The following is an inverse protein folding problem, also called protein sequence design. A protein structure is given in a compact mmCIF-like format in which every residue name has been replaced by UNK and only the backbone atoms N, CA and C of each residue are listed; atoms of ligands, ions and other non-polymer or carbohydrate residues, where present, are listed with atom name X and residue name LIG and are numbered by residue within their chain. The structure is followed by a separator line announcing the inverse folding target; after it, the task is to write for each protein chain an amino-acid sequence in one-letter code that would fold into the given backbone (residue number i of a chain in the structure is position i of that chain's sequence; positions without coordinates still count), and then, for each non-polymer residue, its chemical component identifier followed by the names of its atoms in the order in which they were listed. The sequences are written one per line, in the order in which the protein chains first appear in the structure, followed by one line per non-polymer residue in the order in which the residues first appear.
data_IF_245393595673
#
_entry.id   IF_245393595673
#
_cell.length_a   1.000
_cell.length_b   1.000
_cell.length_c   1.000
_cell.angle_alpha   90.00
_cell.angle_beta   90.00
_cell.angle_gamma   90.00
#
_symmetry.space_group_name_H-M   'P 1'
#
loop_
_entity.id
_entity.type
_entity.pdbx_description
1 polymer ?
#
# COMPACT_ATOMS: atom_id res chain seq x y z
N UNK A 1 4.72 -10.10 -23.28
CA UNK A 1 4.21 -9.35 -22.05
C UNK A 1 3.28 -8.82 -22.80
N UNK A 2 1.95 -8.85 -21.60
CA UNK A 2 0.63 -7.90 -22.01
C UNK A 2 1.16 -7.01 -21.32
N UNK A 3 1.04 -5.77 -22.07
CA UNK A 3 1.36 -4.09 -21.65
C UNK A 3 -0.24 -3.54 -21.44
N UNK A 4 -0.24 -4.32 -19.98
CA UNK A 4 -1.71 -3.86 -19.42
C UNK A 4 -1.46 -2.77 -18.36
N UNK A 5 -2.31 -1.67 -19.45
CA UNK A 5 -2.69 0.15 -18.75
C UNK A 5 -2.94 -0.11 -18.03
N UNK A 6 -2.23 0.25 -16.71
CA UNK A 6 -2.32 0.39 -15.18
C UNK A 6 -4.46 1.16 -15.23
N UNK A 7 -4.70 0.77 -14.19
CA UNK A 7 -6.55 1.25 -13.79
C UNK A 7 -6.32 3.04 -13.48
N UNK A 8 -5.15 3.54 -12.70
CA UNK A 8 -5.08 4.44 -12.42
C UNK A 8 -3.78 5.47 -12.91
N UNK A 9 -3.36 5.01 -14.34
CA UNK A 9 -2.13 5.47 -14.78
C UNK A 9 -2.04 7.24 -14.92
N UNK A 10 -0.89 8.09 -14.82
CA UNK A 10 -0.54 9.44 -14.43
C UNK A 10 0.92 9.21 -15.13
N UNK A 11 1.54 9.10 -16.68
CA UNK A 11 2.64 8.94 -16.78
C UNK A 11 3.46 10.46 -16.43
N UNK A 12 4.67 10.75 -16.19
CA UNK A 12 5.49 11.44 -15.77
C UNK A 12 6.76 11.53 -16.51
N UNK A 13 6.97 11.55 -17.67
CA UNK A 13 7.75 11.78 -18.62
C UNK A 13 9.09 12.01 -17.53
N UNK A 14 10.39 11.63 -17.58
CA UNK A 14 11.95 11.91 -16.63
C UNK A 14 12.23 13.48 -17.37
N UNK A 15 12.07 13.32 -18.56
CA UNK A 15 12.22 15.15 -19.12
C UNK A 15 11.73 16.42 -18.59
N UNK A 16 10.41 16.10 -18.32
CA UNK A 16 9.89 16.85 -17.07
C UNK A 16 10.62 17.86 -15.92
N UNK A 17 10.98 16.12 -15.67
CA UNK A 17 11.98 16.40 -13.91
C UNK A 17 12.89 17.70 -14.26
N UNK A 18 12.92 18.89 -13.38
CA UNK A 18 13.73 19.55 -13.49
C UNK A 18 14.11 20.27 -12.08
N UNK A 19 14.55 21.47 -11.65
CA UNK A 19 14.08 22.29 -10.85
C UNK A 19 13.28 23.34 -11.51
N UNK A 20 12.09 23.92 -10.53
CA UNK A 20 12.05 23.09 -9.16
C UNK A 20 11.27 21.63 -9.28
N UNK A 21 11.61 21.39 -8.32
CA UNK A 21 10.70 19.49 -8.18
C UNK A 21 9.48 19.38 -8.84
N UNK A 22 8.64 19.19 -9.18
CA UNK A 22 7.78 18.31 -9.86
C UNK A 22 6.54 17.71 -8.82
N UNK A 23 5.55 18.35 -8.78
CA UNK A 23 4.32 18.60 -8.24
C UNK A 23 2.92 18.09 -8.90
N UNK A 24 2.02 16.89 -8.25
CA UNK A 24 1.29 17.08 -9.07
C UNK A 24 0.33 16.82 -7.95
N UNK A 25 -1.18 17.15 -7.61
CA UNK A 25 -2.53 16.36 -7.40
C UNK A 25 -2.91 15.84 -8.42
N UNK A 26 -3.53 14.19 -7.74
CA UNK A 26 -3.85 13.30 -8.54
C UNK A 26 -5.05 12.57 -8.06
N UNK A 27 -5.91 12.60 -8.39
CA UNK A 27 -7.56 12.23 -7.95
C UNK A 27 -8.28 11.00 -8.85
N UNK A 28 -8.41 9.87 -8.58
CA UNK A 28 -8.89 8.68 -9.30
C UNK A 28 -10.59 9.20 -9.42
N UNK A 29 -11.00 9.01 -10.97
CA UNK A 29 -12.24 9.28 -11.62
C UNK A 29 -12.95 8.35 -11.12
N UNK A 30 -14.33 8.28 -11.03
CA UNK A 30 -15.36 6.95 -10.52
C UNK A 30 -14.76 5.39 -11.57
N UNK A 31 -14.75 6.19 -12.86
CA UNK A 31 -14.35 4.81 -13.60
C UNK A 31 -12.90 4.02 -13.31
N UNK A 32 -12.21 4.65 -12.50
CA UNK A 32 -10.91 4.20 -12.35
C UNK A 32 -11.20 3.56 -10.89
N UNK A 33 -11.33 4.28 -9.96
CA UNK A 33 -12.22 3.45 -9.15
C UNK A 33 -12.63 2.64 -8.90
N UNK A 34 -13.89 2.43 -9.43
CA UNK A 34 -14.39 0.72 -10.02
C UNK A 34 -12.84 0.00 -10.71
N UNK A 35 -12.60 0.09 -11.19
CA UNK A 35 -11.47 -0.83 -12.06
C UNK A 35 -10.86 -1.22 -10.91
N UNK A 36 -10.02 -0.41 -9.93
CA UNK A 36 -9.23 -0.29 -8.88
C UNK A 36 -9.97 -1.23 -7.61
N UNK A 37 -10.95 -0.57 -7.32
CA UNK A 37 -12.12 -1.97 -6.31
C UNK A 37 -12.10 -3.53 -7.10
N UNK A 38 -12.23 -3.49 -7.88
CA UNK A 38 -11.86 -4.92 -8.68
C UNK A 38 -11.10 -5.59 -8.20
N UNK A 39 -9.38 -4.48 -8.76
CA UNK A 39 -7.99 -5.31 -8.97
C UNK A 39 -7.84 -5.72 -6.81
N UNK A 40 -8.11 -5.16 -6.14
CA UNK A 40 -7.93 -5.10 -4.97
C UNK A 40 -9.04 -5.87 -4.50
N UNK A 41 -10.04 -6.50 -4.78
CA UNK A 41 -11.08 -6.67 -4.51
C UNK A 41 -11.94 -6.33 -3.05
N UNK A 42 -11.95 -5.07 -3.39
CA UNK A 42 -12.66 -4.02 -2.72
C UNK A 42 -14.49 -3.75 -3.05
N UNK A 43 -15.62 -3.87 -1.89
CA UNK A 43 -16.91 -3.41 -2.05
C UNK A 43 -17.08 -2.24 -2.72
N UNK A 44 -16.59 -1.29 -2.49
CA UNK A 44 -16.40 0.09 -2.77
C UNK A 44 -14.68 0.74 -2.95
N UNK A 45 -14.27 1.61 -4.17
CA UNK A 45 -13.31 2.59 -3.48
C UNK A 45 -14.33 3.84 -3.42
N UNK A 46 -14.20 4.62 -2.73
CA UNK A 46 -15.43 5.66 -2.79
C UNK A 46 -14.38 7.13 -3.26
N UNK A 47 -12.85 6.65 -2.83
CA UNK A 47 -12.40 7.95 -2.80
C UNK A 47 -10.77 7.59 -2.91
N UNK A 48 -9.83 8.13 -3.57
CA UNK A 48 -8.80 7.86 -3.99
C UNK A 48 -7.93 9.29 -4.23
N UNK A 49 -7.11 10.07 -3.09
CA UNK A 49 -6.35 11.13 -3.75
C UNK A 49 -5.24 10.92 -3.31
N UNK A 50 -4.23 11.51 -4.35
CA UNK A 50 -3.06 11.96 -3.74
C UNK A 50 -2.09 12.99 -4.33
N UNK A 51 -0.77 13.46 -3.16
CA UNK A 51 -0.28 15.03 -4.03
C UNK A 51 1.08 14.11 -3.73
N UNK A 52 1.69 13.91 -5.18
CA UNK A 52 3.02 13.61 -5.32
C UNK A 52 4.48 14.72 -5.37
N UNK A 53 5.22 14.44 -5.55
CA UNK A 53 6.03 15.07 -5.52
C UNK A 53 7.46 14.46 -6.18
N UNK A 54 8.09 14.89 -7.39
CA UNK A 54 8.92 13.86 -7.58
C UNK A 54 10.39 15.03 -7.66
N UNK A 55 11.74 14.50 -7.76
CA UNK A 55 12.76 15.18 -7.62
C UNK A 55 13.67 14.56 -8.15
N UNK A 56 14.70 14.57 -9.10
CA UNK A 56 15.48 14.08 -9.61
C UNK A 56 17.17 14.83 -8.50
N UNK A 57 18.03 13.58 -8.35
CA UNK A 57 18.85 13.10 -7.54
C UNK A 57 19.97 12.49 -8.39
N UNK A 58 20.61 13.77 -8.65
CA UNK A 58 22.22 13.21 -10.09
C UNK A 58 21.59 13.26 -11.10
N UNK A 59 22.01 11.97 -11.74
CA UNK A 59 21.96 11.88 -13.32
C UNK A 59 20.86 10.89 -13.63
N UNK A 60 20.73 9.45 -12.66
CA UNK A 60 19.72 8.29 -12.55
C UNK A 60 19.31 8.48 -11.57
N UNK A 61 19.13 9.28 -10.82
CA UNK A 61 17.91 8.79 -9.30
C UNK A 61 17.18 9.53 -9.42
N UNK A 62 15.70 9.04 -9.32
CA UNK A 62 14.49 10.25 -8.88
C UNK A 62 14.22 9.38 -7.60
N UNK A 63 13.85 10.47 -7.16
CA UNK A 63 12.79 10.56 -5.65
C UNK A 63 11.60 10.73 -6.02
N UNK A 64 10.37 9.83 -5.49
CA UNK A 64 8.83 10.03 -5.17
C UNK A 64 8.92 9.98 -3.62
N UNK A 65 7.94 10.99 -3.54
CA UNK A 65 7.77 11.19 -2.21
C UNK A 65 6.12 11.53 -2.14
N UNK A 66 5.21 10.75 -1.68
CA UNK A 66 3.56 10.93 -2.07
C UNK A 66 2.63 10.43 -0.58
N UNK A 67 2.10 11.71 -0.55
CA UNK A 67 0.86 11.61 0.61
C UNK A 67 -0.54 11.12 -0.28
N UNK A 68 -0.91 9.92 0.37
CA UNK A 68 -2.63 9.58 -0.08
C UNK A 68 -3.66 9.57 0.85
N UNK A 69 -4.35 9.58 0.07
CA UNK A 69 -5.95 9.35 1.17
C UNK A 69 -6.77 7.93 0.31
N UNK A 70 -7.63 7.51 1.01
CA UNK A 70 -8.21 6.38 0.72
C UNK A 70 -9.31 5.82 1.28
N UNK A 71 -11.04 6.38 0.68
CA UNK A 71 -12.07 5.65 1.57
C UNK A 71 -12.45 4.62 0.95
N UNK A 72 -12.87 3.37 1.33
CA UNK A 72 -13.07 2.31 0.77
C UNK A 72 -13.89 1.19 1.59
N UNK A 73 -14.39 0.48 1.16
CA UNK A 73 -14.88 -0.52 1.57
C UNK A 73 -14.22 -2.29 1.26
N UNK A 74 -14.09 -2.79 2.90
CA UNK A 74 -13.49 -4.31 2.63
C UNK A 74 -15.35 -5.14 2.70
N UNK A 75 -15.16 -6.55 2.65
CA UNK A 75 -15.45 -6.97 2.84
C UNK A 75 -15.24 -7.92 4.68
N UNK A 76 -16.20 -8.31 5.24
CA UNK A 76 -15.27 -8.49 7.07
C UNK A 76 -15.10 -9.92 6.36
N UNK A 77 -13.78 -10.78 7.15
CA UNK A 77 -13.30 -12.13 6.84
C UNK A 77 -14.31 -13.15 7.66
N UNK A 78 -14.81 -12.64 8.52
CA UNK A 78 -15.62 -13.52 9.55
C UNK A 78 -17.27 -13.60 8.99
N UNK A 79 -17.95 -12.19 8.78
CA UNK A 79 -19.03 -12.06 8.64
C UNK A 79 -19.49 -11.77 7.32
N UNK A 80 -18.58 -11.47 6.33
CA UNK A 80 -18.59 -11.22 5.06
C UNK A 80 -19.79 -9.24 5.13
N UNK A 81 -19.84 -8.87 5.78
CA UNK A 81 -20.51 -7.58 5.96
C UNK A 81 -19.61 -6.75 6.01
N UNK A 82 -20.06 -5.61 5.05
CA UNK A 82 -19.37 -4.61 4.58
C UNK A 82 -18.48 -3.86 6.00
N UNK A 83 -17.39 -3.31 6.08
CA UNK A 83 -16.96 -2.74 6.62
C UNK A 83 -16.17 -1.26 6.09
N UNK A 84 -16.24 -0.36 6.30
CA UNK A 84 -15.80 1.02 5.85
C UNK A 84 -14.44 1.01 6.25
N UNK A 85 -13.36 1.42 5.75
CA UNK A 85 -12.24 2.13 5.95
C UNK A 85 -11.74 3.53 5.51
N UNK A 86 -10.92 4.20 6.04
CA UNK A 86 -10.13 5.39 5.90
C UNK A 86 -8.67 4.91 5.64
N UNK A 87 -7.78 5.68 5.02
CA UNK A 87 -6.15 5.15 4.98
C UNK A 87 -6.08 6.48 4.19
N UNK A 88 -4.87 7.48 5.48
CA UNK A 88 -3.96 8.30 5.60
C UNK A 88 -2.69 7.56 5.31
N UNK A 89 -1.70 8.03 4.70
CA UNK A 89 -0.78 7.27 4.42
C UNK A 89 0.74 8.26 3.64
N UNK A 90 1.44 7.88 4.01
CA UNK A 90 2.82 8.91 3.39
C UNK A 90 3.75 7.66 2.73
N UNK A 91 4.57 7.89 1.45
CA UNK A 91 5.61 6.63 1.06
C UNK A 91 7.11 7.57 0.24
N UNK A 92 7.97 6.95 0.10
CA UNK A 92 9.10 7.21 -0.77
C UNK A 92 9.20 6.22 -1.55
N UNK A 93 9.28 6.19 -2.74
CA UNK A 93 9.93 5.63 -3.98
C UNK A 93 11.25 5.89 -4.32
N UNK A 94 12.62 5.48 -4.37
CA UNK A 94 13.22 5.76 -5.46
C UNK A 94 13.98 5.13 -6.16
N UNK A 95 13.77 5.66 -7.57
CA UNK A 95 13.99 4.84 -8.78
C UNK A 95 15.61 5.39 -9.37
N UNK A 96 15.81 4.37 -9.70
CA UNK A 96 17.16 4.54 -10.26
C UNK A 96 17.71 2.90 -11.49
N UNK A 97 18.42 3.31 -11.83
CA UNK A 97 19.14 1.53 -12.76
C UNK A 97 19.04 0.07 -11.73
N UNK A 98 18.62 -0.53 -12.75
CA UNK A 98 18.69 -1.97 -12.51
C UNK A 98 19.44 -2.56 -11.07
N UNK A 99 20.94 -1.85 -11.56
CA UNK A 99 22.02 -1.93 -11.39
C UNK A 99 22.73 -1.15 -10.40
N UNK A 100 21.95 -0.18 -9.78
CA UNK A 100 22.16 0.55 -8.62
C UNK A 100 21.92 -0.08 -7.62
N UNK A 101 22.55 -0.41 -6.97
CA UNK A 101 22.86 -1.50 -5.29
C UNK A 101 22.34 -0.29 -4.41
N UNK A 102 21.12 -1.16 -3.47
CA UNK A 102 20.56 -0.61 -2.58
C UNK A 102 20.60 0.78 -1.52
N UNK A 103 21.94 0.52 -1.26
CA UNK A 103 23.11 0.79 -0.29
C UNK A 103 23.23 2.34 -0.60
N UNK A 104 23.15 3.35 -2.51
CA UNK A 104 23.17 4.22 -2.70
C UNK A 104 21.79 5.22 -2.79
N UNK A 105 20.67 5.01 -1.84
CA UNK A 105 19.81 5.66 -1.54
C UNK A 105 19.70 5.90 -0.02
N UNK A 106 20.50 6.53 0.20
CA UNK A 106 20.82 7.32 1.64
C UNK A 106 19.21 7.99 1.86
N UNK A 107 18.16 7.99 1.60
CA UNK A 107 16.31 8.37 1.80
C UNK A 107 15.90 8.04 2.82
N UNK A 108 16.48 7.41 3.92
CA UNK A 108 15.90 6.72 4.99
C UNK A 108 15.78 5.49 5.03
N UNK A 109 15.21 4.66 6.32
CA UNK A 109 15.17 2.97 6.70
C UNK A 109 13.77 2.93 6.03
N UNK A 110 12.68 3.49 5.24
CA UNK A 110 11.67 3.14 4.79
C UNK A 110 11.45 3.54 3.47
N UNK A 111 12.42 3.94 2.94
CA UNK A 111 12.49 4.44 1.38
C UNK A 111 12.62 2.89 0.27
N UNK A 112 11.68 2.59 -0.35
CA UNK A 112 11.93 1.11 -1.20
C UNK A 112 12.49 1.86 -2.39
N UNK A 113 13.60 0.96 -2.90
CA UNK A 113 14.00 0.97 -4.86
C UNK A 113 12.94 0.08 -5.35
N UNK A 114 12.79 1.06 -6.43
CA UNK A 114 12.19 0.49 -7.44
C UNK A 114 13.43 0.30 -9.12
N UNK A 115 13.44 -0.31 -10.17
CA UNK A 115 14.33 -0.20 -11.40
C UNK A 115 13.57 0.69 -11.99
N UNK A 116 14.34 1.82 -12.72
CA UNK A 116 13.78 2.64 -13.55
C UNK A 116 13.48 2.05 -14.88
N UNK A 117 12.64 1.70 -15.13
CA UNK A 117 11.91 1.06 -16.54
C UNK A 117 11.67 2.08 -17.89
N UNK A 118 12.76 2.54 -18.60
CA UNK A 118 12.45 3.51 -19.43
C UNK A 118 12.69 4.89 -19.21
N UNK A 119 11.70 5.81 -19.65
CA UNK A 119 11.93 7.53 -19.80
C UNK A 119 10.74 7.77 -19.18
N UNK A 120 9.65 7.54 -18.16
CA UNK A 120 8.26 7.81 -17.45
C UNK A 120 8.11 6.90 -16.23
N UNK A 121 8.16 7.88 -15.78
CA UNK A 121 7.74 7.03 -13.64
C UNK A 121 6.02 7.51 -13.90
N UNK A 122 5.13 6.25 -13.69
CA UNK A 122 3.92 6.27 -13.61
C UNK A 122 3.58 6.76 -11.83
N UNK A 123 3.18 7.76 -11.38
CA UNK A 123 2.74 7.72 -10.10
C UNK A 123 1.16 7.85 -10.03
N UNK A 124 0.49 7.47 -10.53
CA UNK A 124 -0.96 6.79 -10.26
C UNK A 124 -0.67 5.41 -10.44
N UNK A 125 -0.15 4.63 -10.96
CA UNK A 125 0.42 3.30 -10.58
C UNK A 125 1.06 2.85 -9.33
N UNK A 126 1.99 3.94 -8.87
CA UNK A 126 3.05 3.72 -7.82
C UNK A 126 1.97 4.00 -6.28
N UNK A 127 0.38 5.18 -6.77
CA UNK A 127 0.19 5.47 -5.31
C UNK A 127 -0.91 3.81 -5.51
N UNK A 128 -1.40 3.64 -5.98
CA UNK A 128 -2.39 2.37 -6.48
C UNK A 128 -1.67 1.44 -5.91
N UNK A 129 -0.13 0.54 -6.12
CA UNK A 129 0.44 -0.27 -5.46
C UNK A 129 0.77 0.12 -4.01
N UNK A 130 1.25 1.38 -3.43
CA UNK A 130 1.17 1.49 -1.88
C UNK A 130 -0.27 1.53 -1.56
N UNK A 131 -1.13 1.87 -1.92
CA UNK A 131 -2.68 1.91 -1.53
C UNK A 131 -3.03 0.10 -0.81
N UNK A 132 -2.43 -0.83 -1.92
CA UNK A 132 -2.72 -2.17 -1.86
C UNK A 132 -1.99 -2.32 -0.80
N UNK A 133 -0.88 -2.51 -0.29
CA UNK A 133 0.07 -2.66 0.89
C UNK A 133 -0.17 -1.86 1.98
N UNK A 134 -1.19 -0.85 1.97
CA UNK A 134 -1.71 -0.30 3.20
C UNK A 134 -2.99 -1.05 3.46
N UNK A 135 -3.74 -1.56 2.77
CA UNK A 135 -4.92 -2.42 2.90
C UNK A 135 -5.20 -2.91 3.92
N UNK A 136 -6.15 -3.07 4.42
CA UNK A 136 -6.15 -4.19 6.23
C UNK A 136 -6.15 -5.81 5.34
N UNK A 137 -5.25 -6.51 5.54
CA UNK A 137 -5.42 -7.90 4.92
C UNK A 137 -6.59 -8.82 5.78
N UNK A 138 -7.30 -8.55 7.22
CA UNK A 138 -7.80 -9.31 7.38
C UNK A 138 -9.16 -8.38 8.03
N UNK A 139 -9.62 -7.61 6.70
CA UNK A 139 -10.49 -6.52 7.55
C UNK A 139 -11.92 -6.98 8.59
N UNK A 140 -12.05 -6.58 9.89
CA UNK A 140 -13.10 -7.02 10.36
C UNK A 140 -14.61 -6.33 11.14
N UNK A 141 -15.66 -6.73 11.04
CA UNK A 141 -16.83 -5.63 11.30
C UNK A 141 -16.60 -5.96 13.20
N UNK A 142 -16.71 -4.69 13.95
CA UNK A 142 -16.50 -4.63 15.42
C UNK A 142 -17.81 -5.42 16.08
N UNK A 143 -18.59 -6.13 15.65
CA UNK A 143 -19.35 -6.92 16.06
C UNK A 143 -19.56 -8.67 15.32
N UNK A 144 -18.11 -8.50 14.84
CA UNK A 144 -17.72 -10.08 14.10
C UNK A 144 -17.16 -10.84 15.29
N UNK A 145 -18.04 -11.82 16.52
CA UNK A 145 -17.68 -13.19 17.05
C UNK A 145 -17.34 -13.78 15.70
N UNK A 146 -15.94 -14.89 16.30
CA UNK A 146 -15.37 -15.72 16.27
C UNK A 146 -16.00 -17.02 17.30
N UNK A 147 -16.49 -17.99 16.70
CA UNK A 147 -17.03 -19.15 17.78
C UNK A 147 -15.37 -19.75 18.64
N UNK A 148 -14.49 -18.70 18.49
CA UNK A 148 -12.96 -19.68 19.01
C UNK A 148 -12.92 -18.71 20.61
N UNK A 149 -14.17 -17.34 20.26
CA UNK A 149 -14.04 -16.92 21.37
C UNK A 149 -14.75 -17.76 22.76
N UNK A 150 -15.57 -18.62 22.01
CA UNK A 150 -16.44 -19.63 23.36
C UNK A 150 -15.15 -20.94 23.48
N UNK A 151 -13.90 -20.96 22.53
CA UNK A 151 -13.09 -22.30 23.21
C UNK A 151 -12.07 -22.13 24.50
N UNK A 152 -12.15 -20.58 24.43
CA UNK A 152 -11.72 -20.22 25.95
C UNK A 152 -11.26 -21.22 27.37
N UNK A 153 -12.10 -22.26 27.31
CA UNK A 153 -11.73 -23.06 28.30
C UNK A 153 -10.99 -24.05 27.68
N UNK A 154 -9.90 -24.47 27.89
CA UNK A 154 -9.14 -25.27 27.07
C UNK A 154 -9.20 -26.69 28.26
N UNK A 155 -10.28 -27.24 28.32
CA UNK A 155 -10.53 -29.02 28.79
C UNK A 155 -9.85 -29.71 27.73
N UNK A 156 -8.69 -30.29 27.41
CA UNK A 156 -8.31 -31.11 26.17
C UNK A 156 -7.21 -30.88 25.64
N UNK A 157 -7.00 -29.48 25.88
CA UNK A 157 -5.42 -29.64 24.51
C UNK A 157 -4.47 -29.84 24.62
N UNK A 158 -3.95 -30.84 24.23
CA UNK A 158 -2.41 -31.21 24.14
C UNK A 158 -1.50 -30.07 24.80
N UNK A 159 -1.90 -28.90 24.06
CA UNK A 159 -0.82 -27.63 24.23
C UNK A 159 -0.92 -27.09 26.09
N UNK A 160 -1.95 -26.99 26.67
CA UNK A 160 -2.43 -27.04 27.94
C UNK A 160 -0.94 -26.80 28.90
N UNK A 161 0.10 -27.72 28.69
CA UNK A 161 1.61 -28.00 29.29
C UNK A 161 2.02 -26.48 29.03
N UNK A 162 2.56 -26.05 27.85
CA UNK A 162 2.85 -24.66 27.58
C UNK A 162 2.85 -23.93 28.12
N UNK A 163 1.43 -23.57 28.63
CA UNK A 163 0.94 -22.14 28.80
C UNK A 163 1.92 -22.00 30.84
N UNK A 164 2.08 -23.94 31.16
CA UNK A 164 2.62 -23.55 32.23
C UNK A 164 4.16 -22.91 32.10
N UNK A 165 4.82 -23.47 31.24
CA UNK A 165 6.48 -22.62 30.87
C UNK A 165 5.85 -21.34 30.92
N UNK A 166 5.38 -20.69 30.13
CA UNK A 166 5.00 -19.42 29.96
C UNK A 166 4.66 -18.67 31.14
N UNK A 167 4.60 -19.05 32.20
CA UNK A 167 4.37 -18.24 33.51
C UNK A 167 5.68 -18.37 34.47
N UNK A 168 6.45 -19.28 33.62
CA UNK A 168 8.27 -19.89 34.69
C UNK A 168 9.29 -19.17 34.37
N UNK A 169 8.87 -18.07 33.11
CA UNK A 169 9.78 -17.08 32.19
C UNK A 169 9.26 -15.57 32.73
N UNK A 170 8.38 -15.17 33.75
CA UNK A 170 7.83 -14.16 34.48
C UNK A 170 8.13 -13.92 35.63
N UNK A 171 9.18 -14.73 36.38
CA UNK A 171 10.17 -14.52 37.46
C UNK A 171 11.39 -14.67 37.33
#
# INVERSE_FOLDING_TARGET
MTDTIPEFSRPVPLARLGFPPFRQQIEATPSEREKLSRRFDLLALDRLKAAVELRRQGDQVVVLEASFEAVFVQSCVVTLEPVAGTICDHFTLVYGPAEAEPGVASHGEDAAFEPLNGDVIDIGEAVAQELSLSLPAFPRHPDAKTDGEALAQPTGSPFISLARLRQRMDC
#
